data_IF_134044322725
#
_entry.id   IF_134044322725
#
_cell.length_a   1.000
_cell.length_b   1.000
_cell.length_c   1.000
_cell.angle_alpha   90.00
_cell.angle_beta   90.00
_cell.angle_gamma   90.00
#
_symmetry.space_group_name_H-M   'P 1'
#
loop_
_entity.id
_entity.type
_entity.pdbx_description
1 polymer ?
#
# COMPACT_ATOMS: atom_id res chain seq x y z
N UNK A 1 4.06 3.24 10.36
CA UNK A 1 3.10 2.98 9.66
C UNK A 1 2.68 1.67 8.86
N UNK A 2 3.67 2.35 7.81
CA UNK A 2 3.40 1.36 6.45
C UNK A 2 3.93 0.18 6.63
N UNK A 3 4.55 -0.16 7.59
CA UNK A 3 5.45 -1.31 8.12
C UNK A 3 4.59 -2.33 8.70
N UNK A 4 3.73 -1.63 9.70
CA UNK A 4 2.62 -2.09 10.79
C UNK A 4 1.45 -2.34 10.02
N UNK A 5 1.21 -1.76 9.12
CA UNK A 5 -0.18 -1.73 8.62
C UNK A 5 -0.01 -3.29 7.40
N UNK A 6 1.34 -3.16 6.64
CA UNK A 6 1.69 -4.34 6.07
C UNK A 6 1.72 -6.18 6.77
N UNK A 7 2.38 -5.57 8.14
CA UNK A 7 2.74 -6.94 9.00
C UNK A 7 1.51 -7.30 9.57
N UNK A 8 0.35 -6.02 9.72
CA UNK A 8 -1.02 -6.56 10.15
C UNK A 8 -1.63 -7.17 9.04
N UNK A 9 -1.93 -6.79 7.50
CA UNK A 9 -2.32 -7.88 6.59
C UNK A 9 -1.90 -8.99 6.80
N UNK A 10 -0.34 -8.89 6.01
CA UNK A 10 0.37 -10.55 6.35
C UNK A 10 -0.25 -11.55 7.74
N UNK A 11 -0.46 -10.99 8.78
CA UNK A 11 -0.96 -12.01 9.71
C UNK A 11 -2.13 -12.40 9.52
N UNK A 12 -2.92 -11.39 9.31
CA UNK A 12 -4.29 -11.41 8.95
C UNK A 12 -4.51 -12.33 7.91
N UNK A 13 -3.57 -12.57 6.79
CA UNK A 13 -3.59 -13.35 5.50
C UNK A 13 -3.73 -14.89 6.09
N UNK A 14 -2.56 -14.93 6.92
CA UNK A 14 -1.45 -15.86 6.79
C UNK A 14 -2.28 -16.69 8.05
N UNK A 15 -3.40 -16.53 8.58
CA UNK A 15 -4.65 -17.46 9.70
C UNK A 15 -4.66 -18.05 8.67
N UNK A 16 -5.39 -18.06 7.45
CA UNK A 16 -6.02 -18.82 6.36
C UNK A 16 -5.62 -19.69 5.79
N UNK A 17 -4.57 -18.63 5.04
CA UNK A 17 -3.59 -19.62 4.32
C UNK A 17 -1.81 -18.75 3.96
N UNK A 18 -0.87 -19.56 4.88
CA UNK A 18 0.15 -19.19 4.83
C UNK A 18 1.00 -18.68 3.80
N UNK A 19 0.70 -19.61 2.62
CA UNK A 19 1.23 -19.94 1.45
C UNK A 19 0.98 -17.78 0.29
N UNK A 20 -0.36 -17.76 0.81
CA UNK A 20 -1.04 -16.82 0.10
C UNK A 20 -0.35 -15.18 0.88
N UNK A 21 0.19 -14.90 2.01
CA UNK A 21 0.54 -14.71 2.39
C UNK A 21 1.97 -14.02 2.10
N UNK A 22 2.75 -15.08 1.86
CA UNK A 22 4.13 -15.15 1.10
C UNK A 22 3.61 -14.32 -0.36
N UNK A 23 3.27 -14.86 -0.63
CA UNK A 23 2.68 -14.23 -2.37
C UNK A 23 2.39 -12.59 -2.24
N UNK A 24 1.08 -12.27 -1.45
CA UNK A 24 1.08 -11.13 -0.92
C UNK A 24 2.17 -10.39 -0.70
N UNK A 25 2.91 -10.72 0.44
CA UNK A 25 4.35 -10.23 0.55
C UNK A 25 5.44 -10.03 -0.66
N UNK A 26 5.59 -10.66 -1.50
CA UNK A 26 5.95 -10.36 -2.68
C UNK A 26 5.74 -9.91 -3.52
N UNK A 27 4.41 -9.28 -3.53
CA UNK A 27 3.69 -8.46 -5.00
C UNK A 27 3.55 -7.01 -4.14
N UNK A 28 3.71 -6.99 -2.94
CA UNK A 28 4.09 -5.72 -2.13
C UNK A 28 5.43 -5.09 -2.70
N UNK A 29 6.60 -6.01 -2.33
CA UNK A 29 8.01 -5.66 -2.57
C UNK A 29 7.84 -5.53 -4.13
N UNK A 30 6.88 -5.71 -4.84
CA UNK A 30 7.27 -6.08 -7.07
C UNK A 30 6.65 -4.10 -6.96
N UNK A 31 5.50 -4.12 -6.18
CA UNK A 31 4.71 -3.41 -6.96
C UNK A 31 5.88 -2.03 -6.01
N UNK A 32 6.07 -1.97 -5.02
CA UNK A 32 6.61 -1.17 -4.51
C UNK A 32 8.03 -0.37 -5.85
N UNK A 33 8.80 -1.62 -5.68
CA UNK A 33 9.78 -1.36 -7.08
C UNK A 33 9.11 -0.80 -8.15
N UNK A 34 8.49 -1.01 -8.48
CA UNK A 34 7.57 -0.16 -9.85
C UNK A 34 7.45 1.40 -9.40
N UNK A 35 6.80 1.34 -8.42
CA UNK A 35 6.19 2.77 -8.15
C UNK A 35 8.02 3.75 -7.81
N UNK A 36 9.10 2.75 -7.64
CA UNK A 36 10.26 3.72 -7.31
C UNK A 36 11.11 4.34 -8.57
N UNK A 37 10.70 3.13 -9.32
CA UNK A 37 11.20 3.07 -11.51
C UNK A 37 10.34 4.37 -12.09
N UNK A 38 8.62 4.10 -11.82
CA UNK A 38 7.91 5.06 -12.38
C UNK A 38 7.16 5.63 -11.61
N UNK A 39 7.47 6.78 -10.90
CA UNK A 39 6.56 7.37 -9.63
C UNK A 39 5.42 8.01 -10.22
N UNK A 40 5.27 8.33 -11.43
CA UNK A 40 4.04 8.99 -12.06
C UNK A 40 3.37 8.01 -12.77
N UNK A 41 3.28 6.91 -12.52
CA UNK A 41 2.34 5.86 -13.51
C UNK A 41 1.06 5.87 -12.94
N UNK A 42 1.07 5.90 -11.65
CA UNK A 42 0.15 5.39 -10.83
C UNK A 42 -0.72 6.97 -10.64
N UNK A 43 -1.97 6.50 -10.30
CA UNK A 43 -2.90 7.36 -10.34
C UNK A 43 -3.00 8.57 -8.82
N UNK A 44 -3.50 9.74 -8.74
CA UNK A 44 -3.21 10.26 -7.74
C UNK A 44 -4.38 9.73 -6.28
N UNK A 45 -3.44 9.91 -5.35
CA UNK A 45 -4.16 9.69 -4.24
C UNK A 45 -5.46 10.16 -3.48
N UNK A 46 -6.27 9.53 -2.35
CA UNK A 46 -7.43 10.30 -2.16
C UNK A 46 -6.89 11.40 -1.33
N UNK A 47 -5.65 11.60 -0.84
CA UNK A 47 -5.20 12.88 -0.31
C UNK A 47 -3.94 13.17 -1.00
N UNK A 48 -3.90 14.69 -1.13
CA UNK A 48 -3.28 15.89 -1.90
C UNK A 48 -1.67 15.26 -1.81
N UNK A 49 -1.18 15.20 -2.73
CA UNK A 49 -0.10 14.72 -2.62
C UNK A 49 0.78 13.39 -2.68
N UNK A 50 -0.42 12.63 -2.91
CA UNK A 50 -0.28 11.36 -2.65
C UNK A 50 -0.81 10.75 -4.11
N UNK A 51 -0.18 9.64 -4.21
CA UNK A 51 -0.52 8.67 -5.54
C UNK A 51 -0.93 7.08 -4.65
N UNK A 52 -1.21 6.42 -5.58
CA UNK A 52 -2.40 5.27 -4.79
C UNK A 52 -2.10 3.64 -5.89
N UNK A 53 -1.45 3.12 -6.04
CA UNK A 53 -1.39 1.75 -6.67
C UNK A 53 -2.19 0.46 -5.97
N UNK A 54 -2.63 -0.07 -6.84
CA UNK A 54 -3.91 -1.57 -6.40
C UNK A 54 -2.26 -2.60 -6.67
N UNK A 55 -2.21 -3.16 -5.69
CA UNK A 55 -1.04 -4.25 -5.15
C UNK A 55 -2.04 -5.45 -6.04
N UNK A 56 -3.17 -5.70 -4.82
CA UNK A 56 -4.35 -6.91 -5.75
C UNK A 56 -5.79 -5.82 -5.23
N UNK A 57 -6.95 -6.89 -6.06
CA UNK A 57 -7.97 -5.78 -6.47
C UNK A 57 -8.59 -5.55 -4.84
N UNK A 58 -8.08 -6.02 -3.19
CA UNK A 58 -8.17 -5.77 -2.08
C UNK A 58 -7.39 -4.90 -1.51
N UNK A 59 -5.96 -4.73 -1.97
CA UNK A 59 -4.82 -3.88 -1.02
C UNK A 59 -4.87 -2.70 -2.35
N UNK A 60 -4.41 -1.55 -1.72
CA UNK A 60 -3.45 0.12 -1.97
C UNK A 60 -2.57 0.08 -1.20
N UNK A 61 -1.68 0.35 -1.72
CA UNK A 61 -0.23 0.94 -1.54
C UNK A 61 -0.38 2.56 -1.70
N UNK A 62 -0.34 3.15 -0.54
CA UNK A 62 0.00 5.01 -0.97
C UNK A 62 0.95 5.38 -0.32
N UNK A 63 1.85 6.22 -1.35
CA UNK A 63 2.94 6.70 -1.38
C UNK A 63 2.97 8.20 -2.34
N UNK A 64 4.27 8.83 -1.67
CA UNK A 64 4.72 10.19 -2.37
C UNK A 64 6.06 9.91 -3.06
N UNK A 65 6.15 10.90 -3.48
CA UNK A 65 7.34 10.91 -4.65
C UNK A 65 8.06 11.97 -3.61
N UNK A 66 9.32 12.19 -3.47
CA UNK A 66 9.92 12.58 -2.68
C UNK A 66 11.28 13.14 -4.21
N UNK A 67 12.16 14.20 -3.92
CA UNK A 67 13.31 14.37 -5.12
C UNK A 67 14.01 12.92 -5.16
N UNK A 68 14.51 12.20 -4.22
CA UNK A 68 14.78 11.18 -4.93
C UNK A 68 15.22 9.92 -4.00
N UNK A 69 13.70 9.62 -3.99
CA UNK A 69 12.76 8.97 -3.21
C UNK A 69 11.41 8.29 -3.57
N UNK A 70 11.10 6.98 -3.54
CA UNK A 70 9.61 7.45 -2.99
C UNK A 70 9.24 7.01 -1.54
N UNK A 71 8.48 7.37 -0.90
CA UNK A 71 8.19 6.96 0.26
C UNK A 71 6.98 6.12 0.90
N UNK A 72 6.73 5.23 1.16
CA UNK A 72 5.27 4.37 1.11
C UNK A 72 4.42 4.61 2.56
N UNK A 73 3.77 5.50 2.52
CA UNK A 73 2.96 6.13 3.31
C UNK A 73 1.97 4.73 4.43
N UNK A 74 1.24 4.13 3.94
CA UNK A 74 0.45 3.31 4.13
C UNK A 74 0.14 2.00 3.01
N UNK A 75 -0.19 1.11 3.79
CA UNK A 75 -0.76 -0.42 3.17
C UNK A 75 -2.28 -0.06 3.57
N UNK A 76 -3.19 -0.86 2.64
CA UNK A 76 -4.70 -0.39 2.74
C UNK A 76 -5.03 -1.09 2.61
N UNK A 77 -6.50 -1.90 3.00
CA UNK A 77 -7.83 -2.86 3.31
C UNK A 77 -8.22 -2.13 1.54
N UNK A 78 -8.64 -2.17 0.62
CA UNK A 78 -9.39 -1.44 -0.09
C UNK A 78 -10.82 -1.09 0.60
N UNK A 79 -11.34 -1.26 1.09
CA UNK A 79 -12.76 -0.97 1.87
C UNK A 79 -11.76 0.05 3.12
N UNK A 80 -10.99 0.05 3.38
CA UNK A 80 -10.46 1.08 4.15
C UNK A 80 -10.71 2.08 3.82
N UNK A 81 -11.39 2.80 5.19
CA UNK A 81 -11.65 4.53 4.86
C UNK A 81 -10.01 5.03 4.89
N UNK A 82 -9.22 6.05 4.09
CA UNK A 82 -8.30 6.80 4.10
C UNK A 82 -8.73 7.81 3.46
N UNK A 83 -8.32 9.01 4.09
CA UNK A 83 -8.19 9.46 5.35
C UNK A 83 -8.82 8.87 6.62
N UNK A 84 -8.36 8.88 7.63
CA UNK A 84 -9.68 7.90 8.65
C UNK A 84 -10.60 9.86 8.82
N UNK A 85 -11.60 9.20 9.34
CA UNK A 85 -12.81 9.75 9.50
C UNK A 85 -12.43 10.91 9.98
N UNK A 86 -12.74 12.34 9.88
CA UNK A 86 -12.56 13.66 11.38
C UNK A 86 -13.94 12.98 12.21
N UNK A 87 -13.03 12.80 13.78
CA UNK A 87 -14.10 13.63 14.93
C UNK A 87 -14.73 14.47 14.90
N UNK A 88 -15.98 14.63 15.74
CA UNK A 88 -16.90 15.89 15.72
C UNK A 88 -16.12 15.59 17.62
#
# INVERSE_FOLDING_TARGET
>A
MALADREAILAYVAEDNAQAAIELDEQFEAKAEIARQRPALYRAGRVKGTRELVVRPNYVLVYRVLPDAVEVLRVLHATQQWPPAKRR
#
